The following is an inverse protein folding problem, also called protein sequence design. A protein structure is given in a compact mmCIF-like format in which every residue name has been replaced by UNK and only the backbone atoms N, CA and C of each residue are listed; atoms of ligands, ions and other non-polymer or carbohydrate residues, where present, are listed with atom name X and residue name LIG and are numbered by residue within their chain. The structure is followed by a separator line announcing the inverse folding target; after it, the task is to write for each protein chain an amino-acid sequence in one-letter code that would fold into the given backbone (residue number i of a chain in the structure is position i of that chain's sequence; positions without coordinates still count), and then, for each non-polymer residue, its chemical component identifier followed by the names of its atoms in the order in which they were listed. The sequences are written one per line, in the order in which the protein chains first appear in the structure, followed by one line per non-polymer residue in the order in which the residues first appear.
data_IF_307009194916
#
_entry.id   IF_307009194916
#
_cell.length_a   1.000
_cell.length_b   1.000
_cell.length_c   1.000
_cell.angle_alpha   90.00
_cell.angle_beta   90.00
_cell.angle_gamma   90.00
#
_symmetry.space_group_name_H-M   'P 1'
#
loop_
_entity.id
_entity.type
_entity.pdbx_description
1 polymer ?
#
# COMPACT_ATOMS: atom_id res chain seq x y z
N UNK A 1 -14.17 5.54 14.09
CA UNK A 1 -13.43 6.95 13.99
C UNK A 1 -12.76 6.24 12.55
N UNK A 2 -13.16 6.52 11.65
CA UNK A 2 -12.40 6.37 9.97
C UNK A 2 -11.96 7.51 9.31
N UNK A 3 -10.80 7.33 8.95
CA UNK A 3 -10.06 8.68 8.42
C UNK A 3 -8.70 8.38 8.81
N UNK A 4 -7.61 7.73 8.35
CA UNK A 4 -7.07 8.51 7.41
C UNK A 4 -6.18 7.31 6.40
N UNK A 5 -6.83 6.38 6.11
CA UNK A 5 -6.18 5.33 4.96
C UNK A 5 -6.11 6.17 3.55
N UNK A 6 -6.11 7.34 3.34
CA UNK A 6 -6.11 7.68 2.22
C UNK A 6 -5.13 8.79 2.09
N UNK A 7 -4.13 9.06 3.13
CA UNK A 7 -2.59 9.49 3.07
C UNK A 7 -1.65 9.02 2.77
N UNK A 8 -1.07 7.85 2.59
CA UNK A 8 -0.37 7.10 1.79
C UNK A 8 -0.42 6.24 0.76
N UNK A 9 -1.86 6.45 -0.04
CA UNK A 9 -2.00 6.43 -1.39
C UNK A 9 -0.71 6.69 -2.24
N UNK A 10 -0.16 5.75 -3.53
CA UNK A 10 0.21 6.31 -4.04
C UNK A 10 0.13 7.46 -4.84
N UNK A 11 -0.88 7.90 -5.14
CA UNK A 11 -1.90 9.07 -6.00
C UNK A 11 -1.20 10.49 -4.85
N UNK A 12 -1.17 9.83 -3.99
CA UNK A 12 -0.84 10.92 -3.14
C UNK A 12 0.91 11.54 -3.39
N UNK A 13 1.30 10.56 -3.18
CA UNK A 13 2.83 10.43 -3.08
C UNK A 13 3.25 10.99 -4.51
N UNK A 14 2.59 10.80 -5.56
CA UNK A 14 3.04 10.86 -7.19
C UNK A 14 1.50 11.35 -7.90
N UNK A 15 1.31 12.65 -7.47
CA UNK A 15 -0.43 12.88 -7.95
C UNK A 15 -0.29 13.43 -9.93
N UNK A 16 1.02 13.07 -10.32
CA UNK A 16 1.40 12.51 -11.85
C UNK A 16 1.30 11.78 -11.95
N UNK A 17 1.05 10.62 -11.40
CA UNK A 17 0.69 9.22 -11.53
C UNK A 17 -1.13 8.74 -11.03
N UNK A 18 -1.16 9.74 -9.97
CA UNK A 18 -2.88 9.43 -9.44
C UNK A 18 -3.68 8.86 -10.75
N UNK A 19 -3.82 9.74 -12.12
CA UNK A 19 -5.12 9.10 -13.15
C UNK A 19 -4.57 7.71 -13.61
N UNK A 20 -3.06 7.55 -13.62
CA UNK A 20 -2.84 6.07 -14.33
C UNK A 20 -2.98 5.22 -13.25
N UNK A 21 -2.67 5.24 -11.97
CA UNK A 21 -3.21 4.57 -10.49
C UNK A 21 -4.90 4.13 -10.82
N UNK A 22 -5.46 5.40 -10.63
CA UNK A 22 -6.73 4.55 -10.77
C UNK A 22 -6.99 3.96 -11.70
N UNK A 23 -6.51 4.62 -12.89
CA UNK A 23 -6.89 3.76 -14.44
C UNK A 23 -6.59 2.19 -14.16
N UNK A 24 -5.19 1.93 -13.76
CA UNK A 24 -4.22 0.90 -13.57
C UNK A 24 -5.30 -0.31 -12.36
N UNK A 25 -5.89 0.31 -11.11
CA UNK A 25 -7.00 -0.23 -10.23
C UNK A 25 -8.35 -0.52 -10.54
N UNK A 26 -8.58 -0.16 -12.01
CA UNK A 26 -9.24 -0.47 -12.51
C UNK A 26 -9.67 -1.47 -13.87
N UNK A 27 -8.63 -1.17 -14.49
CA UNK A 27 -8.10 -2.29 -15.76
C UNK A 27 -7.27 -3.19 -15.40
N UNK A 28 -6.45 -3.53 -14.43
CA UNK A 28 -5.35 -4.47 -13.73
C UNK A 28 -6.06 -4.79 -12.78
N UNK A 29 -6.70 -5.94 -12.61
CA UNK A 29 -7.00 -6.61 -11.90
C UNK A 29 -5.30 -6.91 -10.43
N UNK A 30 -4.18 -7.41 -11.25
CA UNK A 30 -3.19 -7.16 -10.40
C UNK A 30 -2.85 -5.91 -9.43
N UNK A 31 -2.77 -5.29 -10.33
CA UNK A 31 -2.45 -3.48 -9.64
C UNK A 31 -3.45 -3.39 -8.67
N UNK A 32 -4.83 -3.77 -8.60
CA UNK A 32 -5.73 -3.67 -7.62
C UNK A 32 -5.45 -4.54 -6.27
N UNK A 33 -5.43 -5.96 -6.64
CA UNK A 33 -4.73 -6.79 -5.68
C UNK A 33 -3.71 -6.24 -4.77
N UNK A 34 -2.42 -5.80 -5.16
CA UNK A 34 -1.29 -5.13 -4.53
C UNK A 34 -1.63 -4.56 -4.08
N UNK A 35 -2.48 -3.36 -4.34
CA UNK A 35 -2.81 -2.26 -3.91
C UNK A 35 -3.65 -2.48 -2.37
N UNK A 36 -4.32 -3.32 -2.63
CA UNK A 36 -5.39 -3.88 -1.34
C UNK A 36 -4.53 -4.41 -0.43
N UNK A 37 -3.27 -5.25 -1.16
CA UNK A 37 -2.06 -6.11 0.06
C UNK A 37 -1.78 -5.03 0.75
N UNK A 38 -1.27 -3.99 -0.42
CA UNK A 38 -0.32 -2.67 0.96
C UNK A 38 -0.95 -2.15 1.91
N UNK A 39 -2.76 -2.22 1.62
CA UNK A 39 -3.60 -0.81 2.54
C UNK A 39 -3.92 -2.17 3.69
N UNK A 40 -3.80 -3.76 3.28
CA UNK A 40 -3.75 -4.38 4.58
C UNK A 40 -2.69 -4.28 5.35
N UNK A 41 -2.02 -4.38 4.98
CA UNK A 41 -0.48 -4.39 5.61
C UNK A 41 -0.32 -3.49 6.40
N UNK A 42 -0.34 -1.98 5.68
CA UNK A 42 -0.67 -1.00 6.81
C UNK A 42 -0.86 -0.56 7.61
N UNK A 43 -2.75 -0.95 7.69
CA UNK A 43 -3.70 -1.53 8.50
C UNK A 43 -3.14 -2.44 9.69
N UNK A 44 -2.59 -3.77 9.39
CA UNK A 44 -2.18 -4.47 10.47
C UNK A 44 -0.54 -4.15 11.05
N UNK A 45 0.46 -3.14 10.31
CA UNK A 45 1.06 -2.10 11.25
C UNK A 45 0.72 -1.53 11.93
N UNK A 46 -0.57 -1.02 11.78
CA UNK A 46 -1.17 0.33 12.49
C UNK A 46 -1.52 -0.54 13.66
N UNK A 47 -2.47 -1.63 13.73
CA UNK A 47 -3.21 -2.37 14.42
C UNK A 47 -2.01 -2.88 15.79
N UNK A 48 -0.45 -3.42 14.88
CA UNK A 48 0.05 -3.90 15.90
C UNK A 48 0.83 -2.68 16.62
N UNK A 49 1.34 -1.53 15.93
CA UNK A 49 1.84 -0.31 16.52
C UNK A 49 0.85 0.63 18.03
N UNK A 50 -0.53 0.11 17.83
CA UNK A 50 -1.51 0.63 18.74
C UNK A 50 -1.45 -0.43 19.73
N UNK A 51 -1.08 -1.87 19.71
CA UNK A 51 -0.37 -2.60 20.91
C UNK A 51 -1.66 -3.60 21.10
N UNK A 52 -2.63 -3.73 19.84
CA UNK A 52 -3.59 -4.36 19.42
C UNK A 52 -3.71 -5.79 19.38
N UNK A 53 -2.39 -5.96 18.60
CA UNK A 53 -1.92 -7.59 19.00
C UNK A 53 0.04 -7.38 19.44
N UNK A 54 0.35 -8.22 20.36
CA UNK A 54 1.58 -8.66 20.55
C UNK A 54 2.21 -9.41 19.43
N UNK A 55 2.03 -8.88 18.04
CA UNK A 55 3.38 -9.30 17.23
C UNK A 55 4.30 -9.42 17.67
N UNK A 56 5.38 -10.47 17.53
CA UNK A 56 6.85 -10.14 17.09
C UNK A 56 7.24 -9.16 16.71
N UNK A 57 8.32 -8.72 16.65
CA UNK A 57 9.30 -7.64 16.55
C UNK A 57 9.88 -8.38 14.62
N UNK A 58 9.80 -9.45 14.75
CA UNK A 58 10.36 -9.92 13.19
C UNK A 58 9.08 -10.26 12.39
N UNK A 59 8.10 -10.37 12.99
CA UNK A 59 6.50 -9.93 12.21
C UNK A 59 6.56 -8.72 11.42
N UNK A 60 6.72 -7.40 12.34
CA UNK A 60 6.39 -6.26 11.63
C UNK A 60 7.63 -5.94 10.97
N UNK A 61 8.85 -6.38 11.45
CA UNK A 61 10.04 -5.93 10.16
C UNK A 61 9.66 -6.88 8.99
N UNK A 62 9.18 -8.09 8.79
CA UNK A 62 8.71 -8.37 7.62
C UNK A 62 7.70 -7.68 7.01
N UNK A 63 6.68 -7.37 7.58
CA UNK A 63 5.45 -6.33 7.02
C UNK A 63 5.91 -5.29 6.79
N UNK A 64 6.79 -4.67 7.63
CA UNK A 64 7.82 -3.21 6.75
C UNK A 64 8.12 -3.69 5.28
N UNK A 65 8.93 -4.57 5.67
CA UNK A 65 9.64 -4.86 3.78
C UNK A 65 8.82 -5.29 2.90
N UNK A 66 7.37 -6.04 3.13
CA UNK A 66 6.64 -6.67 2.57
C UNK A 66 5.77 -5.51 1.78
N UNK A 67 5.64 -3.84 2.79
CA UNK A 67 4.82 -3.05 2.27
C UNK A 67 5.60 -2.47 1.43
N UNK A 68 7.19 -2.05 1.60
CA UNK A 68 8.08 -1.39 0.90
C UNK A 68 8.16 -2.24 -0.48
N UNK A 69 7.98 -3.31 -0.67
CA UNK A 69 8.36 -4.18 -1.92
C UNK A 69 6.87 -4.05 -2.84
N UNK A 70 5.88 -4.00 -1.94
CA UNK A 70 4.82 -3.70 -2.59
C UNK A 70 4.83 -2.14 -3.64
N UNK A 71 4.81 -1.02 -2.50
CA UNK A 71 4.91 0.24 -3.02
C UNK A 71 6.18 0.42 -4.09
N UNK A 72 7.57 -0.50 -3.85
CA UNK A 72 8.19 -0.16 -5.02
C UNK A 72 7.34 -1.03 -6.40
N UNK A 73 6.79 -1.62 -6.14
CA UNK A 73 6.33 -2.78 -7.57
C UNK A 73 4.73 -1.94 -8.26
N UNK A 74 3.89 -1.54 -7.15
CA UNK A 74 2.82 -0.75 -7.93
C UNK A 74 3.36 1.37 -8.30
N UNK A 75 4.88 1.13 -7.74
CA UNK A 75 5.23 1.98 -8.80
C UNK A 75 5.73 2.15 -9.90
N UNK A 76 6.38 0.80 -9.69
CA UNK A 76 6.77 0.40 -11.33
C UNK A 76 5.55 0.05 -12.42
N UNK A 77 4.70 -0.19 -11.83
CA UNK A 77 3.53 -0.26 -12.83
C UNK A 77 3.14 0.37 -13.07
N UNK A 78 2.86 1.50 -12.18
CA UNK A 78 2.20 3.12 -12.50
C UNK A 78 3.22 3.85 -13.39
N UNK A 79 4.70 3.64 -13.42
CA UNK A 79 5.49 4.30 -14.37
C UNK A 79 5.88 3.58 -15.68
N UNK A 80 5.64 2.41 -15.87
CA UNK A 80 5.81 1.66 -17.32
C UNK A 80 4.42 2.11 -17.92
N UNK A 81 3.15 1.89 -16.96
CA UNK A 81 1.86 2.22 -17.97
C UNK A 81 1.51 4.02 -18.04
N UNK A 82 2.61 4.31 -17.77
CA UNK A 82 2.96 6.04 -17.92
C UNK A 82 3.03 6.14 -19.36
#
# INVERSE_FOLDING_TARGET
MQGTLLSHSLAVEFPELAEIIKTLKQDNAHFAKLLDEHDALDKQITQDEEGVKAINDDSLHTLKQQRAKLKDELYKMAIAAK
#
